data_IF_107654237055
#
_entry.id   IF_107654237055
#
_cell.length_a   1.000
_cell.length_b   1.000
_cell.length_c   1.000
_cell.angle_alpha   90.00
_cell.angle_beta   90.00
_cell.angle_gamma   90.00
#
_symmetry.space_group_name_H-M   'P 1'
#
loop_
_entity.id
_entity.type
_entity.pdbx_description
1 polymer ?
#
# COMPACT_ATOMS: atom_id res chain seq x y z
N UNK A 1 8.09 13.44 1.18
CA UNK A 1 6.97 13.05 1.99
C UNK A 1 6.90 13.37 3.30
N UNK A 2 6.67 13.89 3.93
CA UNK A 2 5.84 14.00 5.21
C UNK A 2 5.96 12.48 6.17
N UNK A 3 6.73 12.31 7.19
CA UNK A 3 6.28 11.15 7.96
C UNK A 3 5.56 11.39 9.20
N UNK A 4 4.65 10.49 9.79
CA UNK A 4 4.40 10.42 10.72
C UNK A 4 5.36 10.43 11.92
N UNK A 5 5.45 10.93 12.99
CA UNK A 5 6.43 11.18 14.08
C UNK A 5 5.59 11.51 15.20
N UNK A 6 4.14 11.37 14.98
CA UNK A 6 3.45 11.77 16.54
C UNK A 6 3.38 10.39 17.45
N UNK A 7 3.22 10.56 18.59
CA UNK A 7 3.79 10.04 19.62
C UNK A 7 4.06 10.41 20.75
N UNK A 8 4.65 9.11 21.94
CA UNK A 8 5.44 8.58 22.84
C UNK A 8 5.82 7.50 23.01
N UNK A 9 7.29 7.49 23.86
CA UNK A 9 7.80 6.59 24.39
C UNK A 9 6.66 6.22 25.86
N UNK A 10 6.56 5.32 26.10
CA UNK A 10 5.52 4.99 27.27
C UNK A 10 6.39 4.19 28.29
N UNK A 11 7.85 3.67 27.69
CA UNK A 11 8.44 3.01 28.60
C UNK A 11 9.65 2.08 27.90
N UNK A 12 11.04 1.61 28.12
CA UNK A 12 11.82 1.25 27.26
C UNK A 12 11.16 0.53 26.50
N UNK A 13 11.60 1.09 25.10
CA UNK A 13 10.70 -0.33 23.80
C UNK A 13 9.41 -0.28 23.44
N UNK A 14 8.80 0.89 24.35
CA UNK A 14 7.74 0.68 24.19
C UNK A 14 7.18 2.59 23.61
N UNK A 15 6.32 2.49 22.29
CA UNK A 15 6.77 3.70 21.50
C UNK A 15 4.94 3.51 21.28
N UNK A 16 4.05 4.36 21.53
CA UNK A 16 3.03 4.63 20.45
C UNK A 16 2.97 6.01 19.74
N UNK A 17 1.79 5.35 18.53
CA UNK A 17 1.81 6.57 17.62
C UNK A 17 0.40 6.91 17.18
N UNK A 18 0.05 7.87 16.80
CA UNK A 18 -0.64 8.67 17.32
C UNK A 18 -2.27 7.93 16.83
N UNK A 19 -2.26 6.57 16.70
CA UNK A 19 -3.35 5.81 16.14
C UNK A 19 -3.81 4.83 17.41
N UNK A 20 -2.47 5.38 18.34
CA UNK A 20 -2.77 4.40 19.97
C UNK A 20 -2.14 3.00 19.72
N UNK A 21 -1.11 2.87 18.23
CA UNK A 21 -0.26 1.13 18.01
C UNK A 21 0.77 1.52 19.18
N UNK A 22 1.05 0.12 19.97
CA UNK A 22 2.11 0.05 20.15
C UNK A 22 3.31 -0.90 20.05
N UNK A 23 4.95 -0.60 19.74
CA UNK A 23 5.61 -1.12 18.91
C UNK A 23 6.96 -1.12 19.78
N UNK A 24 8.30 -1.98 19.17
CA UNK A 24 9.31 -1.36 19.62
C UNK A 24 10.23 -0.95 19.24
N UNK A 25 9.47 0.24 17.92
CA UNK A 25 10.13 1.23 17.31
C UNK A 25 9.08 2.53 17.25
N UNK A 26 9.84 3.72 17.59
CA UNK A 26 9.17 5.07 17.42
C UNK A 26 8.81 5.05 16.00
N UNK A 27 7.50 6.25 16.30
CA UNK A 27 6.53 6.63 14.96
C UNK A 27 7.73 6.48 13.81
N UNK A 28 7.60 7.13 12.33
CA UNK A 28 8.47 7.56 11.50
C UNK A 28 9.98 7.05 11.40
N UNK A 29 9.88 5.38 12.03
CA UNK A 29 11.20 4.91 11.79
C UNK A 29 10.60 3.52 11.44
N UNK A 30 11.68 3.00 10.32
CA UNK A 30 11.39 1.57 9.61
C UNK A 30 10.16 1.51 8.96
N UNK A 31 9.73 0.00 9.19
CA UNK A 31 8.42 0.07 9.01
C UNK A 31 7.40 1.14 9.56
N UNK A 32 7.55 1.73 10.59
CA UNK A 32 6.61 2.95 10.95
C UNK A 32 6.95 4.34 10.36
N UNK A 33 7.31 4.08 9.01
CA UNK A 33 7.37 5.30 8.26
C UNK A 33 5.96 5.42 7.56
N UNK A 34 5.14 6.23 8.34
CA UNK A 34 3.55 6.08 7.68
C UNK A 34 3.41 7.67 7.15
N UNK A 35 3.38 7.59 5.91
CA UNK A 35 2.78 8.80 5.06
C UNK A 35 1.92 9.80 6.11
N UNK A 36 2.48 10.98 6.51
CA UNK A 36 0.91 12.23 6.39
C UNK A 36 0.64 12.79 5.24
N UNK A 37 -0.39 13.57 4.70
CA UNK A 37 -0.81 14.28 3.46
C UNK A 37 -1.57 13.12 2.95
N UNK A 38 -2.04 13.58 1.72
CA UNK A 38 -3.34 12.67 0.83
C UNK A 38 -2.43 11.29 0.68
N UNK A 39 -2.53 10.63 0.93
CA UNK A 39 -2.03 8.94 -0.10
C UNK A 39 -2.87 8.48 -0.58
N UNK A 40 -3.26 8.65 -2.27
CA UNK A 40 -4.16 8.21 -3.03
C UNK A 40 -3.70 6.57 -2.81
N UNK A 41 -4.62 5.84 -2.96
CA UNK A 41 -4.38 4.37 -3.17
C UNK A 41 -4.70 4.01 -4.14
N UNK A 42 -5.14 4.92 -5.56
CA UNK A 42 -5.43 4.69 -6.91
C UNK A 42 -7.00 5.58 -7.09
N UNK A 43 -7.24 4.91 -8.33
CA UNK A 43 -8.52 5.65 -8.83
C UNK A 43 -9.72 5.55 -8.06
N UNK A 44 -10.43 7.12 -7.86
CA UNK A 44 -11.70 7.25 -7.22
C UNK A 44 -12.76 6.05 -7.64
N UNK A 45 -13.80 5.62 -7.03
CA UNK A 45 -15.25 5.12 -7.97
C UNK A 45 -15.54 5.45 -8.81
N UNK A 46 -15.51 4.77 -9.87
CA UNK A 46 -16.34 5.08 -11.42
C UNK A 46 -15.19 6.19 -11.89
N UNK A 47 -13.67 6.11 -11.78
CA UNK A 47 -12.77 6.68 -12.60
C UNK A 47 -12.03 5.69 -12.81
N UNK A 48 -11.28 5.52 -14.22
CA UNK A 48 -10.71 4.84 -15.17
C UNK A 48 -9.57 4.15 -14.44
N UNK A 49 -8.98 2.53 -14.08
CA UNK A 49 -8.00 2.32 -13.88
C UNK A 49 -6.63 2.36 -14.77
N UNK A 50 -5.57 2.88 -13.92
CA UNK A 50 -4.42 3.00 -15.00
C UNK A 50 -3.79 1.99 -16.16
N UNK A 51 -3.41 2.26 -17.17
CA UNK A 51 -3.21 0.57 -18.25
C UNK A 51 -2.46 0.33 -17.08
N UNK A 52 -2.88 -1.43 -17.26
CA UNK A 52 -2.05 -2.33 -16.14
C UNK A 52 -1.70 -3.09 -17.48
N UNK A 53 -0.23 -3.35 -17.30
CA UNK A 53 0.15 -4.81 -18.10
C UNK A 53 1.20 -5.77 -17.70
N UNK A 54 1.14 -6.62 -17.53
CA UNK A 54 1.96 -7.88 -16.51
C UNK A 54 2.26 -8.88 -17.54
N UNK A 55 2.81 -9.57 -17.34
CA UNK A 55 3.20 -11.09 -17.30
C UNK A 55 2.97 -12.04 -16.51
N UNK A 56 2.24 -13.36 -17.33
CA UNK A 56 1.31 -13.89 -16.17
C UNK A 56 2.36 -15.22 -15.94
N UNK A 57 2.23 -16.27 -15.44
CA UNK A 57 3.02 -17.41 -15.35
C UNK A 57 3.33 -18.15 -16.47
N UNK A 58 2.71 -17.74 -17.55
CA UNK A 58 3.32 -18.60 -18.58
C UNK A 58 4.08 -18.08 -19.86
N UNK A 59 4.37 -16.71 -19.11
CA UNK A 59 5.40 -15.68 -20.08
C UNK A 59 4.38 -15.10 -20.81
N UNK A 60 3.17 -15.33 -20.89
CA UNK A 60 2.38 -14.09 -21.70
C UNK A 60 1.89 -12.85 -21.32
N UNK A 61 2.04 -11.56 -22.36
CA UNK A 61 1.75 -10.41 -22.05
C UNK A 61 0.00 -10.70 -21.61
N UNK A 62 -0.55 -9.78 -20.64
CA UNK A 62 -1.69 -9.51 -20.40
C UNK A 62 -1.64 -7.98 -19.96
N UNK A 63 -2.99 -7.59 -20.53
CA UNK A 63 -3.32 -6.25 -20.63
C UNK A 63 -4.66 -6.42 -20.24
N UNK A 64 -4.68 -5.60 -18.95
CA UNK A 64 -6.34 -5.62 -18.26
C UNK A 64 -7.56 -4.89 -19.10
N UNK A 65 -7.11 -3.49 -19.64
CA UNK A 65 -7.81 -3.23 -20.36
C UNK A 65 -8.45 -3.89 -22.03
N UNK A 66 -7.55 -4.54 -22.54
CA UNK A 66 -7.63 -5.27 -24.01
C UNK A 66 -8.54 -6.80 -23.17
N UNK A 67 -7.84 -7.41 -22.65
CA UNK A 67 -8.02 -9.07 -22.34
C UNK A 67 -9.24 -9.07 -21.45
N UNK A 68 -10.11 -8.34 -20.85
CA UNK A 68 -10.91 -8.16 -20.45
C UNK A 68 -12.42 -8.06 -21.35
N UNK A 69 -12.09 -7.40 -22.39
CA UNK A 69 -13.14 -7.82 -23.60
C UNK A 69 -14.17 -7.20 -22.76
N UNK A 70 -14.52 -6.18 -22.70
CA UNK A 70 -15.27 -5.09 -21.47
C UNK A 70 -16.07 -6.06 -20.80
N UNK A 71 -15.33 -6.80 -20.06
CA UNK A 71 -16.19 -7.64 -19.05
C UNK A 71 -15.79 -7.04 -17.49
N UNK A 72 -16.46 -6.64 -16.15
CA UNK A 72 -15.96 -7.01 -15.20
C UNK A 72 -15.24 -7.87 -14.69
N UNK A 73 -13.69 -7.26 -14.13
CA UNK A 73 -12.98 -7.71 -13.68
C UNK A 73 -12.66 -7.32 -12.39
N UNK A 74 -11.41 -7.93 -11.41
CA UNK A 74 -11.06 -8.41 -9.92
C UNK A 74 -9.93 -7.98 -10.28
N UNK A 75 -8.69 -6.44 -9.96
CA UNK A 75 -7.20 -6.80 -9.48
C UNK A 75 -6.72 -6.43 -8.33
N UNK A 76 -5.96 -7.35 -8.16
CA UNK A 76 -5.55 -7.29 -6.51
C UNK A 76 -4.29 -7.27 -6.46
N UNK A 77 -3.84 -6.46 -5.75
CA UNK A 77 -2.41 -5.98 -5.77
C UNK A 77 -1.88 -7.03 -4.32
N UNK A 78 -1.21 -8.07 -4.50
CA UNK A 78 -0.65 -8.64 -3.09
C UNK A 78 0.56 -7.98 -2.94
N UNK A 79 0.89 -7.88 -1.96
CA UNK A 79 2.65 -7.64 -1.24
C UNK A 79 2.83 -9.15 -1.18
N UNK A 80 3.72 -9.42 -2.05
CA UNK A 80 4.46 -11.28 -1.45
C UNK A 80 5.43 -10.38 -0.87
N UNK A 81 6.02 -10.83 0.30
CA UNK A 81 7.23 -11.00 1.02
C UNK A 81 7.58 -12.61 0.64
N UNK A 82 8.35 -12.78 -0.49
CA UNK A 82 8.81 -13.96 -0.20
C UNK A 82 10.60 -13.74 0.64
N UNK A 83 10.46 -14.33 1.52
CA UNK A 83 11.60 -14.52 2.48
C UNK A 83 12.95 -15.69 2.14
#
# INVERSE_FOLDING_TARGET
MERDTRGAELGPNQYEDAEGYIAPLPAGHGPRSNPLGVFPTGPEVGERLPDVVAVNSEGLSVDLHTDREGKPVVLVFTRSAVW
#
